data_IF_335136145603
#
_entry.id   IF_335136145603
#
_cell.length_a   1.000
_cell.length_b   1.000
_cell.length_c   1.000
_cell.angle_alpha   90.00
_cell.angle_beta   90.00
_cell.angle_gamma   90.00
#
_symmetry.space_group_name_H-M   'P 1'
#
loop_
_entity.id
_entity.type
_entity.pdbx_description
1 polymer ?
#
# COMPACT_ATOMS: atom_id res chain seq x y z
N UNK A 1 4.60 -31.04 -14.11
CA UNK A 1 6.30 -30.95 -13.83
C UNK A 1 6.65 -30.20 -12.78
N UNK A 2 7.17 -30.22 -11.84
CA UNK A 2 7.42 -29.63 -10.52
C UNK A 2 8.99 -29.09 -10.61
N UNK A 3 9.06 -28.03 -9.90
CA UNK A 3 9.63 -27.58 -9.10
C UNK A 3 11.40 -27.72 -8.90
N UNK A 4 12.36 -26.88 -8.03
CA UNK A 4 13.32 -26.53 -7.15
C UNK A 4 14.67 -26.49 -7.62
N UNK A 5 14.89 -25.46 -7.33
CA UNK A 5 16.82 -24.99 -7.58
C UNK A 5 17.77 -26.25 -7.31
N UNK A 6 18.97 -25.83 -8.12
CA UNK A 6 20.24 -26.16 -7.25
C UNK A 6 20.78 -25.30 -7.36
N UNK A 7 21.80 -24.91 -6.56
CA UNK A 7 22.81 -24.04 -6.58
C UNK A 7 23.90 -25.02 -6.04
N UNK A 8 25.52 -24.70 -6.58
CA UNK A 8 26.55 -24.94 -6.70
C UNK A 8 27.37 -25.73 -7.52
N UNK A 9 28.49 -24.56 -7.47
CA UNK A 9 29.54 -24.75 -8.01
C UNK A 9 30.61 -24.19 -9.04
N UNK A 10 31.11 -23.26 -8.60
CA UNK A 10 32.83 -23.36 -8.92
C UNK A 10 33.51 -22.38 -8.16
N UNK A 11 34.37 -23.52 -7.04
CA UNK A 11 35.43 -22.59 -6.46
C UNK A 11 36.68 -21.78 -7.24
N UNK A 12 37.21 -20.54 -7.00
CA UNK A 12 38.45 -20.29 -6.84
C UNK A 12 38.96 -19.71 -5.69
N UNK A 13 39.63 -20.00 -5.19
CA UNK A 13 39.91 -19.09 -3.38
C UNK A 13 41.44 -18.75 -4.11
N UNK A 14 41.95 -17.10 -3.98
CA UNK A 14 43.01 -16.79 -3.94
C UNK A 14 43.16 -15.41 -2.64
N UNK A 15 43.77 -16.45 -1.78
CA UNK A 15 44.06 -15.28 -0.25
C UNK A 15 45.25 -14.09 -0.56
N UNK A 16 44.54 -13.06 -0.70
CA UNK A 16 45.57 -11.94 -0.58
C UNK A 16 45.88 -11.02 1.05
N UNK A 17 46.23 -11.25 1.98
CA UNK A 17 45.82 -10.28 2.99
C UNK A 17 47.04 -9.13 3.08
N UNK A 18 46.47 -7.95 2.33
CA UNK A 18 47.45 -6.52 1.96
C UNK A 18 47.66 -5.67 3.84
N UNK A 19 48.47 -6.12 4.63
CA UNK A 19 49.06 -5.02 5.43
C UNK A 19 49.96 -4.34 4.85
N UNK A 20 49.01 -2.96 5.26
CA UNK A 20 49.78 -1.65 5.11
C UNK A 20 49.93 -1.13 6.10
N UNK A 21 51.59 -1.15 6.45
CA UNK A 21 52.45 -0.58 7.55
C UNK A 21 52.39 0.68 7.96
N UNK A 22 51.87 1.68 8.79
CA UNK A 22 52.58 3.32 8.84
C UNK A 22 53.83 3.30 9.16
N UNK A 23 54.31 3.96 8.73
CA UNK A 23 55.72 4.51 8.84
C UNK A 23 55.63 5.49 9.82
N UNK A 24 55.89 5.92 10.66
CA UNK A 24 56.01 7.14 11.69
C UNK A 24 57.56 7.69 10.92
N UNK A 25 57.02 8.92 11.03
CA UNK A 25 57.74 10.33 10.38
C UNK A 25 58.34 11.00 11.78
N UNK A 26 59.33 11.46 11.99
CA UNK A 26 59.67 12.30 13.77
C UNK A 26 59.62 13.39 13.16
N UNK A 27 58.84 14.18 14.45
CA UNK A 27 58.79 15.21 14.44
C UNK A 27 60.26 16.02 14.05
N UNK A 28 60.65 17.27 13.23
CA UNK A 28 61.12 18.49 13.71
C UNK A 28 60.31 19.81 14.17
N UNK A 29 61.48 20.36 15.23
CA UNK A 29 61.08 21.36 15.85
C UNK A 29 61.86 22.39 15.28
N UNK A 30 61.38 23.99 15.13
CA UNK A 30 61.82 24.97 14.67
C UNK A 30 60.38 25.91 14.76
N UNK A 31 61.25 27.35 15.05
CA UNK A 31 60.69 28.43 15.54
C UNK A 31 59.57 29.00 15.19
N UNK A 32 58.70 29.59 15.97
CA UNK A 32 57.44 30.27 15.65
C UNK A 32 57.35 31.38 14.88
N UNK A 33 56.02 31.97 14.43
CA UNK A 33 55.47 33.28 14.57
C UNK A 33 54.21 33.53 14.41
N UNK A 34 53.37 33.86 15.84
CA UNK A 34 52.30 34.46 15.91
C UNK A 34 51.86 35.07 14.82
N UNK A 35 50.46 35.01 14.55
CA UNK A 35 49.13 35.52 13.99
C UNK A 35 47.76 35.32 14.93
N UNK A 36 47.23 35.64 15.64
CA UNK A 36 46.02 34.85 16.17
C UNK A 36 44.48 35.52 15.29
N UNK A 37 44.28 33.79 15.12
CA UNK A 37 42.97 34.15 14.79
C UNK A 37 41.91 33.18 15.92
N UNK A 38 40.93 33.68 16.25
CA UNK A 38 40.46 32.89 17.40
C UNK A 38 39.68 31.19 16.73
N UNK A 39 40.40 30.40 16.50
CA UNK A 39 39.64 28.94 16.29
C UNK A 39 39.28 28.48 17.61
N UNK A 40 37.45 28.76 18.39
CA UNK A 40 37.20 27.96 19.61
C UNK A 40 37.26 26.23 19.05
N UNK A 41 38.47 25.91 19.49
CA UNK A 41 38.95 24.33 19.51
C UNK A 41 38.21 23.77 21.07
N UNK A 42 37.26 23.41 21.25
CA UNK A 42 36.59 22.88 21.86
C UNK A 42 37.36 22.18 22.48
N UNK A 43 38.42 21.69 23.62
CA UNK A 43 39.24 20.70 24.35
C UNK A 43 38.31 19.15 24.42
N UNK A 44 38.43 18.37 24.07
CA UNK A 44 37.60 17.13 24.50
C UNK A 44 37.89 16.86 26.37
N UNK A 45 37.02 17.25 27.00
CA UNK A 45 37.14 17.29 28.77
C UNK A 45 36.65 15.53 28.53
N UNK A 46 38.03 15.08 29.41
CA UNK A 46 37.80 13.93 29.96
C UNK A 46 37.04 13.58 30.91
N UNK A 47 35.68 13.17 30.28
CA UNK A 47 34.27 12.82 31.09
C UNK A 47 33.88 11.31 30.29
N UNK A 48 34.50 10.70 30.41
CA UNK A 48 33.55 9.38 30.36
C UNK A 48 32.93 8.72 31.16
N UNK A 49 32.71 9.13 32.24
CA UNK A 49 32.60 8.64 33.47
C UNK A 49 31.22 9.69 34.25
N UNK A 50 30.24 9.78 34.21
CA UNK A 50 29.08 9.78 35.01
C UNK A 50 27.70 9.29 34.41
N UNK A 51 26.99 8.09 34.38
CA UNK A 51 25.75 7.88 34.10
C UNK A 51 25.33 7.76 32.19
N UNK A 52 24.97 6.98 32.04
CA UNK A 52 24.57 6.84 30.28
C UNK A 52 23.09 7.65 30.28
N UNK A 53 22.90 9.01 30.74
CA UNK A 53 22.11 9.93 30.14
C UNK A 53 21.73 10.32 28.74
N UNK A 54 20.52 9.63 28.44
CA UNK A 54 20.28 9.27 27.03
C UNK A 54 20.15 10.84 26.66
N UNK A 55 20.46 11.67 27.05
CA UNK A 55 19.80 13.01 26.90
C UNK A 55 21.73 13.20 25.67
N UNK A 56 22.68 13.13 25.85
CA UNK A 56 23.89 12.98 25.40
C UNK A 56 23.66 12.51 23.92
N UNK A 57 22.84 11.46 23.60
CA UNK A 57 22.83 10.32 22.42
C UNK A 57 21.83 11.37 21.85
N UNK A 58 20.93 11.93 22.13
CA UNK A 58 20.00 13.18 21.19
C UNK A 58 21.16 14.03 20.57
N UNK A 59 21.96 15.06 21.51
CA UNK A 59 22.37 15.87 21.15
C UNK A 59 23.98 15.59 19.92
N UNK A 60 23.98 14.51 20.36
CA UNK A 60 24.91 13.91 19.00
C UNK A 60 24.30 13.17 17.90
N UNK A 61 23.23 13.48 17.87
CA UNK A 61 22.51 12.98 16.26
C UNK A 61 21.78 14.09 15.91
N UNK A 62 21.69 15.16 16.91
CA UNK A 62 21.35 16.38 15.80
C UNK A 62 22.65 16.97 15.82
N UNK A 63 23.80 16.58 16.18
CA UNK A 63 24.87 17.45 16.02
C UNK A 63 25.47 16.42 14.45
N UNK A 64 25.00 15.43 14.45
CA UNK A 64 25.71 14.64 12.81
C UNK A 64 24.65 15.13 11.78
N UNK A 65 23.34 15.17 12.28
CA UNK A 65 22.66 15.86 11.35
C UNK A 65 22.98 17.35 10.83
N UNK A 66 23.54 18.47 11.55
CA UNK A 66 23.77 19.74 11.43
C UNK A 66 24.54 19.58 10.27
N UNK A 67 25.60 18.83 10.65
CA UNK A 67 26.81 18.60 9.76
C UNK A 67 26.40 18.24 8.15
N UNK A 68 25.45 16.94 8.32
CA UNK A 68 24.93 16.78 6.71
C UNK A 68 23.97 18.03 5.82
N UNK A 69 23.38 18.79 7.57
CA UNK A 69 23.04 20.01 6.93
C UNK A 69 23.38 20.79 6.35
N UNK A 70 24.98 21.22 6.87
CA UNK A 70 25.54 22.31 6.39
C UNK A 70 26.34 21.78 4.88
N UNK A 71 26.32 20.35 4.90
CA UNK A 71 26.91 20.22 3.70
C UNK A 71 25.70 19.79 2.50
N UNK A 72 24.78 19.58 2.93
CA UNK A 72 23.70 19.77 1.89
C UNK A 72 23.43 21.38 1.56
N UNK A 73 23.40 22.27 2.46
CA UNK A 73 23.20 23.50 1.99
C UNK A 73 24.55 24.08 0.91
N UNK A 74 25.40 23.47 1.34
CA UNK A 74 26.81 23.72 0.38
C UNK A 74 25.97 22.94 -1.20
N UNK A 75 25.56 21.86 -0.93
CA UNK A 75 25.64 20.97 -2.51
C UNK A 75 24.27 21.71 -3.06
N UNK A 76 23.18 22.18 -2.06
CA UNK A 76 22.06 23.22 -3.22
C UNK A 76 22.67 24.28 -3.63
N UNK A 77 23.58 24.99 -2.72
CA UNK A 77 24.73 26.39 -3.99
C UNK A 77 25.26 26.13 -4.75
N UNK A 78 25.83 24.91 -5.24
CA UNK A 78 26.66 24.58 -6.09
C UNK A 78 26.04 23.86 -7.25
N UNK A 79 24.57 23.74 -7.09
CA UNK A 79 24.07 22.34 -7.94
C UNK A 79 24.54 22.92 -9.23
N UNK A 80 24.56 23.78 -9.96
CA UNK A 80 25.22 24.78 -11.21
C UNK A 80 26.55 24.25 -11.85
N UNK A 81 27.75 24.55 -10.39
CA UNK A 81 28.95 24.14 -10.64
C UNK A 81 29.17 22.85 -10.48
N UNK A 82 28.74 21.83 -9.74
CA UNK A 82 29.24 20.49 -9.59
C UNK A 82 28.86 19.62 -11.06
N UNK A 83 30.03 19.45 -11.45
CA UNK A 83 29.55 17.68 -12.04
C UNK A 83 28.15 16.86 -11.81
N UNK A 84 27.43 15.86 -12.47
CA UNK A 84 26.57 15.39 -12.13
C UNK A 84 26.51 13.96 -10.92
N UNK A 85 27.93 13.77 -11.89
CA UNK A 85 28.25 12.44 -10.94
C UNK A 85 29.02 12.37 -9.42
N UNK A 86 29.49 13.63 -9.17
CA UNK A 86 30.27 14.23 -8.31
C UNK A 86 28.67 14.27 -6.96
N UNK A 87 27.64 14.92 -7.85
CA UNK A 87 26.48 15.53 -7.14
C UNK A 87 25.98 14.09 -6.32
N UNK A 88 25.53 13.46 -7.22
CA UNK A 88 25.19 12.18 -7.15
C UNK A 88 26.03 10.98 -5.78
N UNK A 89 27.13 11.47 -5.86
CA UNK A 89 28.11 10.86 -5.32
C UNK A 89 28.18 11.48 -3.72
N UNK A 90 28.00 12.45 -3.46
CA UNK A 90 27.83 13.28 -2.46
C UNK A 90 26.32 13.50 -1.58
N UNK A 91 25.71 13.28 -2.02
CA UNK A 91 24.21 12.85 -1.82
C UNK A 91 24.25 11.77 -1.20
N UNK A 92 25.06 10.49 -2.16
CA UNK A 92 24.84 9.07 -1.56
C UNK A 92 25.75 8.92 0.04
N UNK A 93 26.76 9.55 -0.09
CA UNK A 93 28.01 10.04 1.40
C UNK A 93 27.14 10.49 2.45
N UNK A 94 26.37 11.46 2.04
CA UNK A 94 25.08 12.28 2.95
C UNK A 94 24.12 11.24 3.79
N UNK A 95 23.45 10.66 2.45
CA UNK A 95 22.46 9.91 3.07
C UNK A 95 23.07 8.23 4.33
N UNK A 96 24.37 7.97 3.43
CA UNK A 96 24.89 7.17 4.25
C UNK A 96 24.92 7.69 5.55
N UNK A 97 25.95 9.03 5.87
CA UNK A 97 26.11 9.25 7.13
C UNK A 97 24.84 9.46 8.26
N UNK A 98 23.63 9.27 7.30
CA UNK A 98 22.18 9.74 8.33
C UNK A 98 21.96 8.34 8.70
N UNK A 99 21.94 7.33 7.77
CA UNK A 99 21.69 6.27 8.22
C UNK A 99 22.67 4.88 8.75
N UNK A 100 24.11 5.12 9.25
CA UNK A 100 24.92 4.39 9.36
C UNK A 100 24.62 5.21 11.24
N UNK A 101 24.56 6.68 11.16
CA UNK A 101 24.15 7.50 12.62
C UNK A 101 23.04 6.78 13.04
N UNK A 102 21.52 6.84 12.20
CA UNK A 102 20.66 6.30 12.88
C UNK A 102 21.06 4.37 13.18
N UNK A 103 21.32 4.14 12.68
CA UNK A 103 21.51 2.30 13.24
C UNK A 103 22.29 2.20 14.24
N UNK A 104 23.20 3.09 14.52
CA UNK A 104 24.29 3.27 15.94
C UNK A 104 22.85 3.84 17.07
N UNK A 105 22.21 4.86 16.62
CA UNK A 105 21.47 5.47 17.79
C UNK A 105 20.45 4.24 18.19
N UNK A 106 19.86 3.29 17.17
CA UNK A 106 18.93 2.43 17.18
C UNK A 106 19.51 1.06 18.00
N UNK A 107 20.82 1.33 17.97
CA UNK A 107 21.09 -0.06 18.57
C UNK A 107 21.77 0.24 20.60
N UNK A 108 21.63 1.87 20.93
CA UNK A 108 21.70 2.10 22.42
C UNK A 108 20.89 2.93 22.56
N UNK A 109 19.78 2.94 22.12
CA UNK A 109 17.97 3.07 22.67
C UNK A 109 17.46 1.87 22.48
N UNK A 110 17.07 1.56 23.80
CA UNK A 110 16.18 1.17 24.27
C UNK A 110 14.47 0.87 23.77
N UNK A 111 14.09 1.96 22.97
CA UNK A 111 12.65 2.05 22.35
C UNK A 111 12.65 2.88 21.19
N UNK A 112 12.38 2.61 19.67
CA UNK A 112 12.39 3.40 18.59
C UNK A 112 11.30 4.28 18.57
N UNK A 113 11.00 5.20 19.79
CA UNK A 113 10.21 6.17 19.94
C UNK A 113 10.90 7.46 19.99
N UNK A 114 10.46 8.70 19.09
CA UNK A 114 11.22 9.84 19.17
C UNK A 114 12.08 10.27 18.61
N UNK A 115 12.53 8.89 17.86
CA UNK A 115 13.93 8.74 16.45
C UNK A 115 13.71 10.10 15.54
N UNK A 116 12.71 10.31 15.23
CA UNK A 116 12.21 11.66 14.34
C UNK A 116 13.00 12.55 14.78
N UNK A 117 12.21 12.99 15.97
CA UNK A 117 12.40 14.42 16.72
C UNK A 117 14.25 14.46 16.93
N UNK A 118 14.72 13.31 17.45
CA UNK A 118 16.38 12.89 17.93
C UNK A 118 16.95 13.00 16.93
N UNK A 119 16.55 13.14 15.44
CA UNK A 119 17.29 13.30 14.55
C UNK A 119 17.08 15.08 14.02
N UNK A 120 16.09 15.68 14.35
CA UNK A 120 15.15 16.84 14.14
C UNK A 120 14.82 17.07 12.63
N UNK A 121 14.36 15.99 12.21
CA UNK A 121 13.87 15.88 10.64
C UNK A 121 13.46 16.76 10.24
N UNK A 122 11.72 16.91 11.60
CA UNK A 122 11.06 18.19 10.59
C UNK A 122 11.60 19.75 10.83
N UNK A 123 12.56 19.44 11.85
CA UNK A 123 13.24 20.96 12.08
C UNK A 123 14.37 21.13 10.88
N UNK A 124 14.84 20.39 10.27
CA UNK A 124 15.78 20.77 9.40
C UNK A 124 14.87 21.07 7.80
N UNK A 125 13.67 21.11 7.64
CA UNK A 125 12.94 21.99 6.60
C UNK A 125 13.20 23.34 6.52
N UNK A 126 13.25 23.63 7.70
CA UNK A 126 13.84 25.27 7.75
C UNK A 126 15.22 25.76 6.99
N UNK A 127 15.74 25.24 6.77
CA UNK A 127 17.10 25.23 5.92
C UNK A 127 16.77 25.65 4.57
N UNK A 128 15.56 25.25 3.72
CA UNK A 128 15.64 25.74 2.01
C UNK A 128 14.03 25.99 2.05
N UNK A 129 13.30 26.55 0.99
CA UNK A 129 12.39 27.03 0.49
C UNK A 129 11.35 25.67 0.20
N UNK A 130 10.26 25.86 1.20
CA UNK A 130 8.77 24.83 0.90
C UNK A 130 8.60 24.52 -0.39
N UNK A 131 8.64 25.34 -1.07
CA UNK A 131 8.16 26.20 -2.29
C UNK A 131 8.90 25.44 -3.53
N UNK A 132 9.81 24.95 -3.08
CA UNK A 132 11.36 24.87 -4.33
C UNK A 132 11.06 23.10 -4.08
N UNK A 133 10.18 22.43 -5.52
CA UNK A 133 10.59 21.30 -5.84
C UNK A 133 11.76 20.32 -5.62
N UNK A 134 13.02 21.01 -5.95
CA UNK A 134 14.17 20.25 -5.89
C UNK A 134 14.90 19.92 -4.72
N UNK A 135 14.68 21.41 -3.49
CA UNK A 135 15.11 21.22 -1.63
C UNK A 135 14.35 20.38 -1.49
N UNK A 136 13.24 19.88 -1.66
CA UNK A 136 12.02 18.96 -1.02
C UNK A 136 12.29 17.54 -1.33
N UNK A 137 12.45 17.44 -2.38
CA UNK A 137 12.72 16.25 -3.19
C UNK A 137 14.21 15.93 -2.47
N UNK A 138 15.07 16.93 -2.40
CA UNK A 138 16.91 16.34 -1.58
C UNK A 138 16.61 16.24 -0.07
N UNK A 139 15.30 16.86 0.25
CA UNK A 139 16.10 17.25 1.99
C UNK A 139 14.47 15.58 2.34
N UNK A 140 13.68 14.83 1.11
CA UNK A 140 13.53 13.72 1.53
C UNK A 140 14.29 12.39 1.17
N UNK A 141 14.97 12.69 0.23
CA UNK A 141 15.81 11.65 0.11
C UNK A 141 17.29 11.33 1.30
N UNK A 142 17.66 12.58 1.58
CA UNK A 142 18.47 12.38 2.81
C UNK A 142 18.17 12.23 4.01
N UNK A 143 17.18 12.78 4.45
CA UNK A 143 16.42 13.27 5.74
C UNK A 143 15.58 12.67 6.27
N UNK A 144 14.35 12.12 5.48
CA UNK A 144 13.18 11.14 5.54
C UNK A 144 13.32 10.32 5.35
N UNK A 145 13.87 9.74 4.26
CA UNK A 145 14.31 8.39 3.72
C UNK A 145 14.46 7.68 4.60
N UNK A 146 15.38 7.58 5.31
CA UNK A 146 16.53 6.99 5.79
C UNK A 146 15.48 6.44 7.17
N UNK A 147 14.64 7.29 7.78
CA UNK A 147 13.54 7.39 8.75
C UNK A 147 12.19 6.78 8.50
N UNK A 148 11.72 6.36 7.41
CA UNK A 148 10.20 5.44 6.93
C UNK A 148 9.79 4.69 8.07
N UNK A 149 10.72 3.86 8.29
CA UNK A 149 10.13 2.57 9.38
C UNK A 149 9.38 3.46 10.72
N UNK A 150 10.26 4.29 11.03
CA UNK A 150 9.77 5.17 12.28
C UNK A 150 8.77 6.20 12.51
N UNK A 151 8.09 6.87 11.32
CA UNK A 151 7.36 7.81 10.97
C UNK A 151 6.34 7.30 12.07
N UNK A 152 5.47 8.45 13.00
CA UNK A 152 4.60 8.50 13.74
C UNK A 152 3.64 9.41 13.29
N UNK A 153 2.33 8.99 13.96
CA UNK A 153 1.13 9.58 13.44
C UNK A 153 1.18 11.84 13.97
N UNK A 154 2.41 11.93 15.19
CA UNK A 154 2.77 13.14 15.18
C UNK A 154 3.47 14.09 14.37
N UNK A 155 4.41 13.29 14.03
CA UNK A 155 5.39 13.91 12.82
C UNK A 155 4.37 14.23 11.64
N UNK A 156 3.52 13.34 10.84
CA UNK A 156 2.69 12.86 9.91
C UNK A 156 1.71 14.40 10.43
N UNK A 157 1.48 14.90 11.11
CA UNK A 157 0.56 15.76 10.84
C UNK A 157 1.28 17.17 11.05
N UNK A 158 2.24 16.81 11.75
CA UNK A 158 3.08 18.34 11.60
C UNK A 158 3.53 18.11 9.93
N UNK A 159 4.02 17.62 9.67
CA UNK A 159 4.70 17.11 7.92
C UNK A 159 3.35 18.04 6.90
N UNK A 160 2.06 17.96 7.24
CA UNK A 160 1.34 18.05 6.67
C UNK A 160 0.61 19.74 6.52
N UNK A 161 1.05 20.38 8.18
CA UNK A 161 0.41 21.63 8.05
C UNK A 161 2.04 22.55 7.66
N UNK A 162 3.08 22.09 7.28
CA UNK A 162 4.01 23.07 6.62
C UNK A 162 3.23 23.33 5.24
N UNK A 163 3.58 24.32 4.95
CA UNK A 163 3.43 25.41 3.90
C UNK A 163 3.99 24.72 2.24
N UNK A 164 3.78 23.25 1.84
CA UNK A 164 4.38 23.37 0.59
C UNK A 164 3.72 23.81 -0.48
N UNK A 165 4.12 24.09 -2.04
CA UNK A 165 3.73 24.28 -2.96
C UNK A 165 3.02 23.05 -3.39
N UNK A 166 1.86 23.35 -4.21
CA UNK A 166 1.68 21.98 -4.92
C UNK A 166 2.58 20.91 -5.51
N UNK A 167 3.48 21.29 -6.15
CA UNK A 167 4.85 20.84 -6.96
C UNK A 167 5.56 20.34 -6.08
N UNK A 168 5.89 20.87 -4.51
CA UNK A 168 6.64 20.27 -3.55
C UNK A 168 5.89 19.16 -2.84
N UNK A 169 4.83 19.50 -2.75
CA UNK A 169 4.00 18.23 -2.28
C UNK A 169 4.01 17.42 -2.89
N UNK A 170 3.39 17.68 -4.18
CA UNK A 170 3.90 16.22 -5.25
C UNK A 170 5.00 15.51 -5.58
N UNK A 171 5.96 15.79 -5.20
CA UNK A 171 7.71 15.42 -4.95
C UNK A 171 7.78 14.74 -3.50
N UNK A 172 6.72 15.18 -2.70
CA UNK A 172 7.08 14.29 -1.28
C UNK A 172 6.22 13.11 -1.86
N UNK A 173 4.47 12.61 -2.23
CA UNK A 173 4.21 12.07 -2.54
C UNK A 173 4.58 10.81 -3.39
N UNK A 174 5.60 11.68 -4.50
CA UNK A 174 6.46 10.44 -5.25
C UNK A 174 7.08 10.09 -5.08
N UNK A 175 7.97 10.66 -3.73
CA UNK A 175 9.33 9.90 -3.03
C UNK A 175 8.45 9.18 -2.04
N UNK A 176 7.36 8.92 -1.15
CA UNK A 176 6.89 8.24 -0.46
C UNK A 176 6.43 7.02 -0.96
N UNK A 177 5.82 7.11 -2.29
CA UNK A 177 5.21 6.14 -3.03
C UNK A 177 6.47 5.42 -3.75
N UNK A 178 7.48 5.61 -3.96
CA UNK A 178 8.63 4.81 -4.12
C UNK A 178 9.34 4.37 -2.91
N UNK A 179 9.20 4.64 -1.86
CA UNK A 179 10.13 4.16 -0.87
C UNK A 179 8.71 3.37 0.14
N UNK A 180 7.53 3.48 -0.41
CA UNK A 180 6.28 2.54 0.51
C UNK A 180 7.09 0.94 0.96
N UNK A 181 7.18 0.73 0.58
CA UNK A 181 7.53 -1.18 0.93
C UNK A 181 8.30 -0.59 2.06
N UNK A 182 9.42 0.10 2.83
CA UNK A 182 9.57 0.55 3.72
C UNK A 182 8.88 0.94 5.19
N UNK A 183 7.72 1.46 4.66
CA UNK A 183 6.51 2.00 5.55
C UNK A 183 5.47 0.49 5.97
N UNK A 184 5.28 0.38 7.61
CA UNK A 184 4.80 -0.94 7.53
C UNK A 184 3.14 -0.33 6.94
N UNK A 185 2.32 -1.37 6.59
CA UNK A 185 0.98 -1.17 6.35
C UNK A 185 0.44 -0.26 7.36
N UNK A 186 -0.12 0.18 8.38
CA UNK A 186 -1.04 0.89 9.23
C UNK A 186 -0.15 2.01 9.04
N UNK A 187 1.37 2.10 8.96
CA UNK A 187 1.76 3.62 8.98
C UNK A 187 1.82 4.06 7.43
N UNK A 188 1.16 3.23 6.25
CA UNK A 188 1.09 3.65 5.13
C UNK A 188 -0.38 4.31 5.03
N UNK A 189 -1.14 3.41 5.70
CA UNK A 189 -2.85 4.36 6.17
C UNK A 189 -2.74 5.74 7.00
N UNK A 190 -1.66 5.68 7.85
CA UNK A 190 -1.40 6.88 8.56
C UNK A 190 -0.94 8.00 7.43
N UNK A 191 0.22 7.51 6.71
CA UNK A 191 0.48 8.96 5.84
C UNK A 191 -0.76 9.57 5.09
N UNK A 192 -1.30 8.56 4.66
CA UNK A 192 -2.79 8.99 3.89
C UNK A 192 -3.45 9.82 4.69
N UNK A 193 -3.45 9.38 5.83
CA UNK A 193 -4.87 10.09 6.74
C UNK A 193 -4.44 10.77 7.19
N UNK A 194 -3.03 11.01 7.36
CA UNK A 194 -2.60 12.63 8.44
C UNK A 194 -1.37 13.19 8.07
N UNK A 195 -1.24 13.00 6.67
CA UNK A 195 -0.49 13.69 5.78
C UNK A 195 -1.11 14.16 4.68
N UNK A 196 -1.38 13.18 3.61
CA UNK A 196 -1.74 13.21 2.32
C UNK A 196 -3.57 14.23 2.86
N UNK A 197 -3.82 13.61 3.24
CA UNK A 197 -5.72 14.09 3.18
C UNK A 197 -5.63 15.60 4.09
N UNK A 198 -4.80 15.67 5.47
CA UNK A 198 -5.02 16.78 6.04
C UNK A 198 -4.14 17.80 5.17
N UNK A 199 -3.42 17.59 3.99
CA UNK A 199 -2.65 19.11 3.81
C UNK A 199 -3.37 19.07 2.58
N UNK A 200 -3.58 17.80 1.57
CA UNK A 200 -5.25 18.69 0.39
C UNK A 200 -6.47 18.89 0.98
N UNK A 201 -7.26 19.27 2.46
CA UNK A 201 -8.25 19.54 3.00
C UNK A 201 -7.92 20.91 3.40
N UNK A 202 -6.87 21.28 3.52
CA UNK A 202 -6.65 22.79 3.60
C UNK A 202 -6.63 23.70 2.87
N UNK A 203 -7.68 24.68 3.47
CA UNK A 203 -8.38 25.93 2.60
C UNK A 203 -7.62 27.07 2.30
N UNK A 204 -6.63 27.12 3.53
CA UNK A 204 -5.83 28.42 3.44
C UNK A 204 -4.48 28.36 2.51
N UNK A 205 -4.29 27.55 2.15
CA UNK A 205 -3.23 27.34 0.80
C UNK A 205 -3.82 27.91 -0.83
N UNK A 206 -3.12 28.40 -0.98
CA UNK A 206 -3.27 28.98 -2.70
C UNK A 206 -3.96 28.23 -3.38
N UNK A 207 -4.08 26.98 -3.45
CA UNK A 207 -4.41 26.20 -4.59
C UNK A 207 -4.90 25.02 -3.80
N UNK A 208 -6.08 24.78 -2.81
CA UNK A 208 -6.55 23.76 -1.96
C UNK A 208 -6.85 22.43 -2.83
N UNK A 209 -6.57 21.11 -2.52
CA UNK A 209 -6.53 20.23 -3.00
C UNK A 209 -5.41 20.18 -4.72
N UNK A 210 -4.61 20.79 -4.37
CA UNK A 210 -3.44 21.32 -5.93
C UNK A 210 -4.07 20.85 -6.81
N UNK A 211 -5.29 21.49 -7.17
CA UNK A 211 -6.06 21.06 -8.40
C UNK A 211 -5.49 21.89 -9.99
N UNK A 212 -5.14 22.92 -9.60
CA UNK A 212 -4.50 24.07 -10.70
C UNK A 212 -3.82 23.47 -11.17
N UNK A 213 -2.24 22.43 -10.64
CA UNK A 213 -1.15 22.02 -11.28
C UNK A 213 -1.14 20.99 -12.26
N UNK A 214 -2.05 20.28 -12.42
CA UNK A 214 -2.22 19.33 -13.42
C UNK A 214 -3.45 19.32 -14.35
N UNK A 215 -3.24 19.01 -15.50
CA UNK A 215 -4.39 19.07 -16.75
C UNK A 215 -5.43 18.37 -16.38
N UNK A 216 -5.60 16.68 -16.22
CA UNK A 216 -6.89 16.16 -16.14
C UNK A 216 -6.78 15.28 -14.61
N UNK A 217 -8.18 14.26 -14.34
CA UNK A 217 -8.06 13.98 -13.29
C UNK A 217 -7.28 12.79 -12.62
N UNK A 218 -6.75 12.04 -13.97
CA UNK A 218 -5.91 11.09 -13.68
C UNK A 218 -4.50 11.06 -13.52
N UNK A 219 -3.95 12.45 -14.14
CA UNK A 219 -2.38 12.74 -13.40
C UNK A 219 -2.58 13.26 -12.18
N UNK A 220 -4.33 13.98 -12.01
CA UNK A 220 -4.45 14.56 -10.11
C UNK A 220 -4.30 13.29 -9.67
N UNK A 221 -4.73 12.50 -9.55
CA UNK A 221 -4.62 11.29 -8.79
C UNK A 221 -3.40 10.71 -8.70
N UNK A 222 -2.99 10.31 -9.57
CA UNK A 222 -1.48 10.02 -9.44
C UNK A 222 0.13 11.54 -8.61
N UNK A 223 -0.14 12.53 -8.95
CA UNK A 223 0.64 13.36 -8.80
C UNK A 223 0.12 13.57 -6.93
N UNK A 224 -0.97 13.79 -6.86
CA UNK A 224 -1.24 13.60 -5.13
C UNK A 224 -1.67 12.74 -4.36
N UNK A 225 -1.92 11.18 -4.36
CA UNK A 225 -1.70 10.39 -3.73
C UNK A 225 -0.53 8.93 -4.51
N UNK A 226 -0.66 9.42 -5.27
CA UNK A 226 0.45 8.31 -5.92
C UNK A 226 0.33 6.90 -5.28
N UNK A 227 0.75 6.21 -5.00
CA UNK A 227 0.66 4.51 -4.26
C UNK A 227 -0.23 3.97 -3.29
N UNK A 228 -0.37 5.87 -3.00
CA UNK A 228 -1.67 5.78 -1.36
C UNK A 228 -3.11 6.20 -1.82
N UNK A 229 -3.27 6.00 -3.01
CA UNK A 229 -4.29 6.68 -3.91
C UNK A 229 -5.60 5.58 -3.19
N UNK A 230 -5.30 3.85 -2.97
CA UNK A 230 -6.06 3.49 -2.40
C UNK A 230 -6.59 3.56 -1.19
N UNK A 231 -6.35 4.54 -0.48
CA UNK A 231 -6.91 3.98 1.03
C UNK A 231 -7.71 5.65 0.94
N UNK A 232 -7.70 6.45 -0.05
CA UNK A 232 -8.74 7.51 -0.16
C UNK A 232 -10.42 7.10 -0.30
N UNK A 233 -11.43 7.47 -0.02
CA UNK A 233 -12.48 7.09 -0.32
C UNK A 233 -13.11 7.94 -2.05
N UNK A 234 -13.87 7.33 -2.80
CA UNK A 234 -14.16 8.36 -3.82
C UNK A 234 -14.80 9.74 -3.20
N UNK A 235 -16.09 9.96 -1.79
CA UNK A 235 -15.95 10.83 -1.60
C UNK A 235 -15.46 11.68 -1.10
N UNK A 236 -13.84 11.64 -0.24
CA UNK A 236 -12.76 12.68 -0.59
C UNK A 236 -11.50 12.88 -1.83
N UNK A 237 -12.05 12.08 -2.73
CA UNK A 237 -11.20 12.54 -4.38
C UNK A 237 -12.45 13.42 -4.91
N UNK A 238 -13.56 13.53 -4.71
CA UNK A 238 -14.58 14.61 -4.99
C UNK A 238 -14.83 15.93 -4.53
N UNK A 239 -14.17 15.48 -3.23
CA UNK A 239 -14.00 17.32 -2.01
C UNK A 239 -12.50 17.73 -2.54
N UNK A 240 -11.68 17.18 -2.44
CA UNK A 240 -10.18 17.64 -2.90
C UNK A 240 -10.48 18.47 -4.20
N UNK A 241 -10.73 17.44 -5.02
CA UNK A 241 -11.15 18.23 -6.57
C UNK A 241 -12.71 17.98 -7.54
N UNK A 242 -13.00 19.25 -7.45
CA UNK A 242 -14.41 19.27 -7.38
C UNK A 242 -14.97 18.69 -9.09
N UNK A 243 -13.75 18.65 -9.86
CA UNK A 243 -13.77 18.17 -11.34
C UNK A 243 -13.04 17.10 -11.04
N UNK A 244 -13.25 16.06 -10.67
CA UNK A 244 -12.87 14.36 -10.63
C UNK A 244 -14.07 13.86 -11.66
N UNK A 245 -13.47 13.45 -12.55
CA UNK A 245 -13.69 12.76 -13.96
C UNK A 245 -13.42 11.00 -13.57
N UNK A 246 -14.80 10.65 -12.34
CA UNK A 246 -14.36 9.14 -12.23
C UNK A 246 -14.11 8.07 -14.19
N UNK A 247 -14.59 8.70 -15.15
CA UNK A 247 -14.87 7.75 -16.10
C UNK A 247 -13.10 8.20 -16.77
N UNK A 248 -12.38 8.68 -16.76
CA UNK A 248 -11.09 8.82 -17.19
C UNK A 248 -10.11 8.04 -15.75
N UNK A 249 -10.55 8.21 -15.13
CA UNK A 249 -9.61 7.75 -13.64
C UNK A 249 -10.35 6.29 -13.38
N UNK A 250 -11.34 5.53 -13.95
CA UNK A 250 -11.39 4.14 -13.35
C UNK A 250 -10.78 3.03 -13.14
N UNK A 251 -10.38 3.19 -14.67
CA UNK A 251 -8.78 2.13 -14.72
C UNK A 251 -7.58 2.12 -13.28
N UNK A 252 -7.70 3.17 -12.73
CA UNK A 252 -6.72 3.88 -11.59
C UNK A 252 -7.14 3.67 -10.50
N UNK A 253 -8.83 3.08 -10.20
CA UNK A 253 -9.18 3.01 -8.73
C UNK A 253 -8.87 1.88 -8.19
N UNK A 254 -8.77 1.80 -7.07
CA UNK A 254 -8.86 0.68 -6.24
C UNK A 254 -10.30 -0.15 -6.22
N UNK A 255 -9.94 -1.48 -6.44
CA UNK A 255 -11.29 -2.42 -6.20
C UNK A 255 -12.78 -1.79 -4.84
N UNK A 256 -11.62 -1.67 -4.19
CA UNK A 256 -13.00 -1.30 -3.28
C UNK A 256 -13.43 0.53 -3.56
N UNK A 257 -12.76 1.29 -3.82
CA UNK A 257 -13.42 2.76 -4.98
C UNK A 257 -14.51 2.45 -5.93
N UNK A 258 -13.75 0.95 -6.73
CA UNK A 258 -15.04 0.87 -7.78
C UNK A 258 -16.02 0.34 -6.92
N UNK A 259 -16.37 -0.31 -5.80
CA UNK A 259 -17.84 -0.69 -5.04
C UNK A 259 -18.17 0.55 -4.74
N UNK A 260 -17.53 1.78 -4.05
CA UNK A 260 -18.22 3.05 -3.38
C UNK A 260 -19.16 3.94 -4.61
N UNK A 261 -18.24 3.69 -5.95
CA UNK A 261 -18.33 4.30 -7.38
C UNK A 261 -20.24 4.29 -7.25
N UNK A 262 -20.27 2.32 -7.53
CA UNK A 262 -21.80 1.64 -7.69
C UNK A 262 -22.73 2.29 -6.47
N UNK A 263 -22.49 2.46 -5.53
CA UNK A 263 -23.44 2.66 -4.06
C UNK A 263 -23.37 4.17 -4.00
N UNK A 264 -22.62 4.69 -4.56
CA UNK A 264 -22.98 6.06 -4.55
C UNK A 264 -24.51 6.25 -5.66
N UNK A 265 -25.25 7.89 -4.68
CA UNK A 265 -26.66 8.08 -5.47
C UNK A 265 -26.57 8.44 -6.81
N UNK A 266 -25.74 8.81 -6.88
CA UNK A 266 -25.19 10.22 -8.06
C UNK A 266 -24.96 9.15 -9.53
N UNK A 267 -24.73 8.26 -9.17
CA UNK A 267 -24.03 7.44 -10.33
C UNK A 267 -25.19 6.55 -11.15
N UNK A 268 -25.74 6.54 -12.54
CA UNK A 268 -26.64 5.61 -12.97
C UNK A 268 -25.65 4.20 -13.54
N UNK A 269 -26.23 3.07 -12.91
CA UNK A 269 -25.55 2.09 -12.72
C UNK A 269 -25.76 1.47 -13.90
N UNK A 270 -25.25 1.14 -15.14
CA UNK A 270 -26.17 0.86 -16.42
C UNK A 270 -24.96 -0.31 -16.85
N UNK A 271 -25.41 -1.08 -18.07
CA UNK A 271 -24.45 -2.74 -18.45
C UNK A 271 -22.81 -1.84 -19.21
N UNK A 272 -22.94 -0.26 -19.68
CA UNK A 272 -21.63 -0.15 -20.09
C UNK A 272 -21.10 0.12 -19.11
N UNK A 273 -21.36 1.05 -17.98
CA UNK A 273 -20.75 1.19 -16.76
C UNK A 273 -20.03 -0.02 -16.16
N UNK A 274 -20.58 -1.36 -16.35
CA UNK A 274 -20.47 -2.49 -15.34
C UNK A 274 -19.87 -3.25 -16.00
N UNK A 275 -19.13 -2.85 -18.03
CA UNK A 275 -18.03 -3.42 -18.81
C UNK A 275 -17.06 -2.89 -18.11
N UNK A 276 -16.80 -1.70 -17.69
CA UNK A 276 -15.50 -0.96 -17.35
C UNK A 276 -15.24 -0.68 -16.77
N UNK A 277 -16.35 -1.49 -15.85
CA UNK A 277 -15.66 -1.87 -13.83
C UNK A 277 -15.16 -3.06 -14.17
N UNK A 278 -15.67 -3.88 -14.78
CA UNK A 278 -15.08 -5.28 -15.11
C UNK A 278 -14.09 -5.51 -15.78
N UNK A 279 -13.61 -4.91 -16.48
CA UNK A 279 -12.02 -4.50 -17.23
C UNK A 279 -11.25 -3.92 -16.43
N UNK A 280 -11.69 -2.91 -14.97
CA UNK A 280 -10.96 -2.96 -14.56
C UNK A 280 -10.25 -3.93 -13.22
N UNK A 281 -11.58 -4.82 -12.99
CA UNK A 281 -11.22 -5.62 -12.57
C UNK A 281 -10.54 -6.93 -12.36
N UNK A 282 -10.91 -7.15 -14.24
CA UNK A 282 -9.74 -7.91 -14.90
C UNK A 282 -7.94 -7.88 -14.80
N UNK A 283 -7.81 -6.98 -14.84
CA UNK A 283 -6.48 -6.18 -14.83
C UNK A 283 -5.75 -6.95 -13.40
N UNK A 284 -4.38 -7.22 -13.77
CA UNK A 284 -3.90 -7.99 -12.83
C UNK A 284 -4.37 -9.08 -12.37
N UNK A 285 -4.78 -9.53 -10.69
CA UNK A 285 -5.19 -10.51 -10.13
C UNK A 285 -6.87 -10.05 -9.69
N UNK A 286 -7.30 -10.98 -11.35
CA UNK A 286 -8.41 -10.85 -11.26
C UNK A 286 -9.60 -11.34 -10.01
N UNK A 287 -9.23 -12.24 -9.62
CA UNK A 287 -9.56 -12.95 -8.08
C UNK A 287 -9.93 -12.09 -7.06
N UNK A 288 -8.72 -11.48 -6.82
CA UNK A 288 -8.42 -11.11 -5.59
C UNK A 288 -9.28 -9.21 -5.43
N UNK A 289 -9.09 -8.94 -6.58
CA UNK A 289 -9.51 -7.43 -7.14
C UNK A 289 -11.51 -7.70 -7.17
N UNK A 290 -11.87 -8.70 -7.95
CA UNK A 290 -13.40 -8.94 -7.66
C UNK A 290 -13.75 -9.32 -6.13
N UNK A 291 -12.68 -9.93 -5.06
CA UNK A 291 -12.66 -10.35 -3.81
C UNK A 291 -12.70 -8.82 -3.44
N UNK A 292 -12.12 -8.17 -3.34
CA UNK A 292 -12.12 -6.72 -2.77
C UNK A 292 -13.20 -6.20 -3.34
N UNK A 293 -13.65 -5.68 -4.45
CA UNK A 293 -14.98 -5.61 -4.84
C UNK A 293 -16.17 -6.09 -4.31
N UNK A 294 -16.26 -6.91 -4.18
CA UNK A 294 -17.83 -7.31 -3.64
C UNK A 294 -17.77 -7.48 -1.72
N UNK A 295 -16.74 -7.62 -1.45
CA UNK A 295 -16.27 -7.19 0.15
C UNK A 295 -16.84 -6.27 0.48
N UNK A 296 -16.23 -4.96 -0.41
CA UNK A 296 -16.37 -3.52 0.16
C UNK A 296 -18.03 -3.62 -0.33
N UNK A 297 -18.69 -3.97 -1.32
CA UNK A 297 -20.23 -3.97 -2.26
C UNK A 297 -20.89 -4.16 -0.40
N UNK A 298 -20.54 -5.53 0.22
CA UNK A 298 -21.16 -6.25 1.22
C UNK A 298 -20.77 -5.76 2.78
N UNK A 299 -20.05 -4.53 2.69
CA UNK A 299 -19.82 -3.96 3.98
C UNK A 299 -21.02 -2.83 3.68
N UNK A 300 -21.29 -2.72 5.41
CA UNK A 300 -22.69 -2.27 6.09
C UNK A 300 -24.11 -2.86 5.72
N UNK A 301 -23.90 -4.07 5.73
CA UNK A 301 -24.93 -4.83 6.09
C UNK A 301 -26.24 -4.88 5.11
N UNK A 302 -26.47 -4.07 4.18
CA UNK A 302 -27.37 -3.88 2.97
C UNK A 302 -27.20 -4.23 2.14
N UNK A 303 -28.08 -5.24 1.20
CA UNK A 303 -27.31 -5.45 -0.04
C UNK A 303 -27.84 -4.67 -1.06
N UNK A 304 -27.00 -4.03 -1.28
CA UNK A 304 -27.50 -3.43 -3.16
C UNK A 304 -28.63 -3.83 -3.30
N UNK A 305 -29.51 -3.48 -3.96
CA UNK A 305 -30.57 -3.51 -5.21
C UNK A 305 -29.85 -3.09 -6.77
N UNK A 306 -29.31 -4.23 -7.81
CA UNK A 306 -29.33 -3.58 -9.02
C UNK A 306 -30.40 -3.62 -9.80
N UNK A 307 -30.64 -3.36 -10.36
CA UNK A 307 -31.49 -3.39 -11.69
C UNK A 307 -31.48 -5.07 -12.55
N UNK A 308 -32.36 -6.17 -13.03
CA UNK A 308 -31.82 -7.49 -13.19
C UNK A 308 -30.94 -7.34 -14.41
N UNK A 309 -31.15 -6.29 -15.50
CA UNK A 309 -30.28 -6.69 -16.53
C UNK A 309 -28.66 -6.26 -15.68
N UNK A 310 -29.07 -5.34 -14.91
CA UNK A 310 -27.36 -4.93 -14.63
C UNK A 310 -26.77 -5.84 -13.71
N UNK A 311 -27.61 -6.83 -12.39
CA UNK A 311 -27.50 -7.73 -11.89
C UNK A 311 -27.14 -9.10 -12.62
N UNK A 312 -27.74 -9.25 -13.83
CA UNK A 312 -27.46 -10.48 -14.91
C UNK A 312 -25.68 -10.16 -15.30
N UNK A 313 -25.51 -9.01 -15.52
CA UNK A 313 -24.52 -8.66 -16.15
C UNK A 313 -22.94 -8.70 -15.54
N UNK A 314 -23.61 -8.50 -14.12
CA UNK A 314 -22.48 -8.65 -13.03
C UNK A 314 -21.92 -9.40 -12.27
N UNK A 315 -23.54 -10.63 -12.14
CA UNK A 315 -23.24 -12.07 -12.00
C UNK A 315 -22.30 -13.27 -13.08
N UNK A 316 -22.37 -13.07 -14.54
CA UNK A 316 -21.88 -13.00 -15.68
C UNK A 316 -20.50 -12.81 -15.67
N UNK A 317 -19.74 -11.69 -15.33
CA UNK A 317 -18.62 -11.39 -15.31
C UNK A 317 -17.73 -12.07 -13.96
N UNK A 318 -18.28 -12.01 -12.68
CA UNK A 318 -17.84 -12.71 -11.49
C UNK A 318 -17.83 -13.88 -12.04
N UNK A 319 -18.78 -14.59 -12.21
CA UNK A 319 -18.37 -15.77 -12.37
C UNK A 319 -17.23 -16.25 -13.27
N UNK A 320 -17.22 -15.94 -14.82
CA UNK A 320 -16.18 -16.26 -15.43
C UNK A 320 -14.77 -15.77 -14.64
N UNK A 321 -14.44 -15.07 -13.84
CA UNK A 321 -13.58 -14.49 -13.22
C UNK A 321 -13.58 -16.08 -11.92
N UNK A 322 -14.23 -16.26 -11.01
CA UNK A 322 -14.16 -17.19 -10.03
C UNK A 322 -14.33 -18.76 -10.43
N UNK A 323 -15.04 -19.04 -11.15
CA UNK A 323 -15.20 -20.65 -11.40
C UNK A 323 -14.23 -21.48 -11.67
N UNK A 324 -13.05 -20.76 -12.54
CA UNK A 324 -11.81 -21.11 -12.57
C UNK A 324 -10.84 -21.84 -11.14
N UNK A 325 -11.43 -20.98 -10.26
CA UNK A 325 -10.71 -21.01 -8.45
C UNK A 325 -11.51 -22.67 -7.49
N UNK A 326 -12.98 -22.77 -8.04
CA UNK A 326 -13.30 -23.59 -7.62
C UNK A 326 -12.95 -24.90 -7.09
N UNK A 327 -11.94 -25.11 -7.82
CA UNK A 327 -11.22 -26.38 -7.84
C UNK A 327 -10.27 -26.71 -6.45
N UNK A 328 -9.80 -25.00 -6.04
CA UNK A 328 -8.92 -24.50 -4.69
C UNK A 328 -9.68 -24.47 -3.96
N UNK A 329 -10.87 -24.12 -4.04
CA UNK A 329 -11.61 -23.71 -2.62
C UNK A 329 -12.07 -23.89 -1.69
N UNK A 330 -11.48 -23.85 -0.24
CA UNK A 330 -11.99 -24.38 1.00
C UNK A 330 -13.49 -24.47 1.37
N UNK A 331 -13.96 -24.89 2.55
CA UNK A 331 -15.11 -24.66 2.81
C UNK A 331 -15.38 -23.77 3.21
N UNK A 332 -14.53 -22.92 3.79
CA UNK A 332 -14.41 -20.99 4.23
C UNK A 332 -14.70 -20.44 2.92
N UNK A 333 -14.21 -21.06 1.82
CA UNK A 333 -13.97 -19.59 0.96
C UNK A 333 -15.86 -20.13 0.35
N UNK A 334 -16.27 -21.11 0.05
CA UNK A 334 -17.88 -21.60 -0.36
C UNK A 334 -18.30 -20.58 0.36
N UNK A 335 -18.59 -20.43 1.73
CA UNK A 335 -19.35 -20.36 3.21
C UNK A 335 -19.08 -18.46 2.48
N UNK A 336 -17.51 -17.94 2.36
CA UNK A 336 -17.58 -16.51 2.21
C UNK A 336 -17.81 -15.95 0.57
N UNK A 337 -17.66 -16.65 -0.33
CA UNK A 337 -18.75 -16.36 -1.44
C UNK A 337 -19.91 -16.56 -1.38
N UNK A 338 -20.23 -17.72 -1.05
CA UNK A 338 -22.06 -17.55 -1.27
C UNK A 338 -23.02 -16.99 -0.31
N UNK A 339 -22.85 -17.02 0.71
CA UNK A 339 -22.96 -16.66 2.16
C UNK A 339 -22.68 -14.97 2.46
N UNK A 340 -21.56 -14.42 1.48
CA UNK A 340 -21.50 -12.92 1.51
C UNK A 340 -21.49 -12.17 0.97
N UNK A 341 -20.20 -12.87 -0.28
CA UNK A 341 -20.24 -11.59 -1.18
C UNK A 341 -20.91 -11.81 -2.61
N UNK A 342 -21.11 -13.12 -2.97
CA UNK A 342 -22.10 -12.85 -3.76
C UNK A 342 -23.71 -12.71 -3.51
N UNK A 343 -23.84 -12.09 -2.51
CA UNK A 343 -25.60 -11.87 -1.97
C UNK A 343 -25.88 -10.96 -3.17
N UNK A 344 -25.04 -9.86 -3.29
CA UNK A 344 -25.64 -8.70 -3.98
C UNK A 344 -26.28 -8.82 -5.47
N UNK A 345 -25.50 -10.15 -6.12
CA UNK A 345 -25.60 -10.73 -7.54
C UNK A 345 -26.38 -12.24 -7.70
N UNK A 346 -26.51 -12.85 -6.59
CA UNK A 346 -26.63 -14.33 -6.41
C UNK A 346 -27.98 -14.57 -6.95
N UNK A 347 -29.03 -13.61 -6.77
CA UNK A 347 -30.09 -13.61 -7.86
C UNK A 347 -30.31 -14.32 -8.76
N UNK A 348 -28.89 -13.55 -9.32
CA UNK A 348 -28.90 -13.94 -11.01
C UNK A 348 -27.96 -15.05 -11.79
N UNK A 349 -27.49 -16.03 -10.70
CA UNK A 349 -26.96 -17.44 -10.82
C UNK A 349 -27.93 -18.17 -11.53
N UNK A 350 -27.27 -18.33 -12.64
CA UNK A 350 -28.13 -19.60 -13.57
C UNK A 350 -27.66 -20.68 -13.51
N UNK A 351 -28.73 -21.91 -13.92
CA UNK A 351 -28.99 -23.29 -14.17
C UNK A 351 -27.54 -23.59 -14.24
N UNK A 352 -27.03 -23.29 -15.37
CA UNK A 352 -25.58 -23.80 -15.55
C UNK A 352 -24.38 -22.92 -14.56
N UNK A 353 -24.41 -22.34 -14.73
CA UNK A 353 -23.25 -21.62 -13.22
C UNK A 353 -23.12 -22.86 -11.98
N UNK A 354 -24.93 -23.26 -11.93
CA UNK A 354 -24.99 -24.25 -10.47
C UNK A 354 -24.84 -25.31 -11.17
N UNK A 355 -24.86 -26.15 -11.92
CA UNK A 355 -24.27 -27.03 -12.51
C UNK A 355 -22.49 -27.19 -12.33
N UNK A 356 -21.88 -25.91 -13.00
CA UNK A 356 -20.39 -26.10 -13.11
C UNK A 356 -20.20 -26.21 -11.71
N UNK A 357 -20.47 -25.46 -10.80
CA UNK A 357 -20.14 -25.32 -9.50
C UNK A 357 -20.07 -26.43 -8.80
N UNK A 358 -21.54 -27.39 -8.64
CA UNK A 358 -21.80 -28.18 -8.16
C UNK A 358 -21.42 -29.74 -8.59
N UNK A 359 -20.25 -29.37 -9.59
CA UNK A 359 -20.26 -30.84 -10.41
C UNK A 359 -19.59 -31.73 -9.99
N UNK A 360 -18.40 -31.42 -8.45
CA UNK A 360 -17.20 -31.87 -8.02
C UNK A 360 -17.44 -31.83 -6.48
N UNK A 361 -18.28 -30.99 -6.25
CA UNK A 361 -18.26 -29.98 -4.81
C UNK A 361 -19.01 -31.68 -3.71
N UNK A 362 -18.13 -31.71 -2.35
CA UNK A 362 -18.49 -32.54 -0.88
C UNK A 362 -20.19 -31.85 -1.22
N UNK A 363 -20.48 -32.59 -0.52
CA UNK A 363 -22.28 -32.50 0.01
C UNK A 363 -22.03 -31.45 1.41
N UNK A 364 -21.07 -30.88 2.53
CA UNK A 364 -20.99 -29.78 3.12
C UNK A 364 -20.96 -28.41 2.29
N UNK A 365 -19.87 -28.72 1.04
CA UNK A 365 -20.13 -27.18 0.56
C UNK A 365 -21.30 -26.90 -0.59
N UNK A 366 -22.25 -28.12 -1.00
CA UNK A 366 -23.27 -28.16 -1.68
C UNK A 366 -24.25 -27.30 -0.68
N UNK A 367 -24.53 -27.65 0.67
CA UNK A 367 -25.25 -26.78 1.75
C UNK A 367 -24.92 -25.60 1.88
N UNK A 368 -23.84 -24.75 1.41
CA UNK A 368 -23.74 -23.74 1.79
C UNK A 368 -24.21 -23.17 0.52
N UNK A 369 -23.79 -23.75 -0.51
CA UNK A 369 -24.49 -23.18 -2.22
C UNK A 369 -25.76 -23.11 -1.80
N UNK A 370 -26.09 -23.86 -1.37
CA UNK A 370 -27.87 -24.09 -1.70
C UNK A 370 -28.64 -22.97 -0.61
N UNK A 371 -28.04 -22.96 0.62
CA UNK A 371 -28.43 -22.22 1.61
C UNK A 371 -28.01 -20.66 1.18
N UNK A 372 -27.06 -20.40 0.09
CA UNK A 372 -27.02 -18.94 0.12
C UNK A 372 -28.15 -18.46 -1.24
N UNK A 373 -28.33 -19.71 -2.39
CA UNK A 373 -29.32 -19.40 -3.20
C UNK A 373 -30.61 -19.30 -2.52
N UNK A 374 -30.93 -19.72 -1.16
CA UNK A 374 -32.40 -20.02 -0.85
C UNK A 374 -32.56 -18.39 -0.32
N UNK A 375 -31.52 -17.63 0.52
CA UNK A 375 -31.40 -16.56 0.82
C UNK A 375 -31.54 -15.40 -0.08
N UNK A 376 -31.43 -15.61 -1.19
CA UNK A 376 -31.92 -14.46 -2.64
C UNK A 376 -33.06 -15.21 -3.28
N UNK A 377 -33.61 -16.28 -2.76
CA UNK A 377 -34.96 -16.84 -3.86
C UNK A 377 -35.87 -16.13 -4.31
N UNK A 378 -36.36 -15.02 -3.05
CA UNK A 378 -37.85 -14.16 -3.16
C UNK A 378 -37.03 -13.15 -4.56
N UNK A 379 -35.75 -13.19 -4.62
CA UNK A 379 -35.61 -12.24 -5.60
C UNK A 379 -35.19 -12.68 -7.47
N UNK A 380 -35.38 -13.55 -7.17
CA UNK A 380 -35.57 -14.55 -8.56
C UNK A 380 -36.97 -14.75 -8.68
N UNK A 381 -36.79 -14.43 -10.63
CA UNK A 381 -38.23 -14.84 -11.16
C UNK A 381 -38.62 -16.46 -10.98
N UNK A 382 -39.83 -16.76 -10.72
CA UNK A 382 -40.56 -18.07 -10.54
C UNK A 382 -40.09 -18.70 -11.47
N UNK A 383 -39.89 -19.19 -12.87
CA UNK A 383 -38.80 -19.93 -14.13
C UNK A 383 -37.52 -20.06 -13.45
N UNK A 384 -37.28 -18.79 -13.50
CA UNK A 384 -35.18 -19.17 -12.86
C UNK A 384 -35.29 -20.45 -11.45
N UNK A 385 -36.23 -19.86 -10.84
CA UNK A 385 -36.35 -20.68 -9.51
C UNK A 385 -36.45 -22.21 -9.96
N UNK A 386 -37.80 -22.68 -10.83
CA UNK A 386 -37.93 -23.85 -11.34
C UNK A 386 -36.96 -24.21 -12.04
N UNK A 387 -35.92 -23.92 -12.69
CA UNK A 387 -34.80 -24.62 -13.22
C UNK A 387 -33.49 -24.79 -12.53
N UNK A 388 -33.44 -24.05 -11.24
CA UNK A 388 -32.57 -23.85 -10.39
C UNK A 388 -32.87 -25.46 -9.55
N UNK A 389 -34.48 -25.46 -8.89
CA UNK A 389 -34.57 -26.65 -8.36
C UNK A 389 -34.48 -27.60 -9.38
N UNK A 390 -34.44 -27.70 -10.38
CA UNK A 390 -34.63 -28.96 -11.39
C UNK A 390 -32.57 -30.00 -11.46
N UNK A 391 -31.90 -28.57 -11.19
CA UNK A 391 -30.33 -28.76 -11.31
C UNK A 391 -30.02 -29.00 -9.58
N UNK A 392 -30.83 -28.66 -8.63
CA UNK A 392 -30.66 -28.95 -7.06
C UNK A 392 -31.06 -30.48 -7.28
N UNK A 393 -32.08 -31.37 -7.94
CA UNK A 393 -32.82 -32.04 -7.85
C UNK A 393 -31.76 -33.22 -8.42
N UNK A 394 -31.46 -33.08 -9.54
CA UNK A 394 -30.63 -33.78 -10.37
C UNK A 394 -29.27 -34.35 -9.35
N UNK A 395 -28.62 -32.78 -9.15
CA UNK A 395 -27.16 -33.22 -7.90
C UNK A 395 -27.74 -34.36 -6.25
N UNK A 396 -29.01 -34.68 -6.19
CA UNK A 396 -29.44 -35.28 -4.95
C UNK A 396 -29.64 -36.68 -5.45
N UNK A 397 -30.27 -36.83 -6.65
CA UNK A 397 -30.44 -37.92 -7.31
C UNK A 397 -29.32 -38.62 -7.76
N UNK A 398 -28.17 -38.09 -8.09
CA UNK A 398 -26.92 -38.34 -8.54
C UNK A 398 -26.01 -39.23 -7.41
N UNK A 399 -26.49 -38.19 -5.88
CA UNK A 399 -25.99 -38.58 -5.05
C UNK A 399 -26.59 -39.97 -4.50
N UNK A 400 -27.71 -39.78 -4.26
CA UNK A 400 -28.46 -40.71 -3.95
C UNK A 400 -28.40 -42.98 -4.73
N UNK A 401 -28.05 -42.62 -6.18
CA UNK A 401 -27.47 -43.27 -6.99
C UNK A 401 -25.97 -43.87 -6.24
N UNK A 402 -25.33 -42.95 -5.81
CA UNK A 402 -24.01 -43.69 -4.99
C UNK A 402 -24.38 -44.17 -3.79
N UNK A 403 -25.40 -43.70 -3.02
CA UNK A 403 -25.44 -44.09 -1.26
C UNK A 403 -26.11 -45.90 -2.11
N UNK A 404 -26.58 -46.37 -3.01
CA UNK A 404 -27.87 -47.31 -3.29
C UNK A 404 -26.62 -48.11 -4.43
N UNK A 405 -25.11 -48.17 -4.66
CA UNK A 405 -24.15 -49.01 -4.54
C UNK A 405 -23.29 -49.35 -3.77
N UNK A 406 -23.50 -51.34 -3.67
CA UNK A 406 -22.87 -52.08 -2.37
C UNK A 406 -20.97 -51.53 -2.19
N UNK A 407 -21.17 -51.22 -0.99
CA UNK A 407 -19.69 -51.26 -0.36
C UNK A 407 -19.09 -50.03 -1.06
N UNK A 408 -19.19 -48.80 -0.69
CA UNK A 408 -18.20 -48.01 -0.62
C UNK A 408 -18.79 -46.85 0.84
N UNK A 409 -17.25 -46.40 0.80
CA UNK A 409 -17.73 -45.44 2.32
C UNK A 409 -18.51 -44.43 2.20
N UNK A 410 -18.24 -43.44 1.17
CA UNK A 410 -18.98 -42.33 0.39
C UNK A 410 -20.67 -42.42 1.03
N UNK A 411 -20.96 -43.51 0.73
CA UNK A 411 -22.83 -43.70 1.21
C UNK A 411 -22.80 -42.69 2.66
N UNK A 412 -22.07 -43.08 3.97
CA UNK A 412 -22.56 -41.61 4.88
C UNK A 412 -22.30 -40.62 4.63
N UNK A 413 -21.34 -39.94 3.84
CA UNK A 413 -21.02 -38.15 3.54
C UNK A 413 -22.41 -38.05 2.82
N UNK A 414 -22.93 -38.52 1.89
CA UNK A 414 -24.23 -38.46 1.35
C UNK A 414 -25.75 -38.54 1.97
N UNK A 415 -25.73 -39.18 2.97
CA UNK A 415 -26.67 -39.18 4.00
C UNK A 415 -26.94 -38.04 4.59
N UNK A 416 -25.66 -37.63 5.10
CA UNK A 416 -25.59 -36.49 6.01
C UNK A 416 -26.09 -35.15 5.41
N UNK A 417 -25.40 -35.28 3.97
CA UNK A 417 -26.29 -34.21 2.84
C UNK A 417 -27.81 -34.03 2.53
N UNK A 418 -28.33 -35.05 2.77
CA UNK A 418 -29.99 -34.87 2.46
C UNK A 418 -30.26 -34.86 3.86
N UNK A 419 -30.15 -35.07 4.89
CA UNK A 419 -30.84 -35.04 6.11
C UNK A 419 -30.93 -33.39 7.12
N UNK A 420 -29.87 -32.48 6.44
CA UNK A 420 -29.79 -31.70 7.07
C UNK A 420 -29.60 -30.07 6.26
#
# INVERSE_FOLDING_TARGET
MGAFRSSSGLLLSVAGIAHANFSFFPLISGPGFLTTGESIASTPSNSFQESCQGGYLQNNSQSITASVDIFLGELLCKNDGLPQNVSVEVEQNLKLIVELSLKVYLKLVNNGTGVLEAFGVLNSLNLGNLSDPTFVQLWFSLKMAPFLPYISQSFLIQLGNENFSCSSFQKLIVAFSIERWFIQSKQQQAVYTHFIKSFLSRKDLPDPGCVSSVNDSQQWLQANFGSFSSFATIQDLQVFNPNFSINVTLSQLAPSQVAELLLSSNITVDVNLINQVFERLAAGNALENVDEFLTKLTTEGQVPQFQPVVRDRMMNRTFDIISPHFISFQRKDYSLWFRVKLLPILASFTPEMLQNVTSTINCTNYQIIVSGMADVSSAMPQYRQQEIAAVLLSYMTKSVNIINQPGRSDALKVIICCTA
#
